data_IF_621974666683
#
_entry.id   IF_621974666683
#
_cell.length_a   1.000
_cell.length_b   1.000
_cell.length_c   1.000
_cell.angle_alpha   90.00
_cell.angle_beta   90.00
_cell.angle_gamma   90.00
#
_symmetry.space_group_name_H-M   'P 1'
#
loop_
_entity.id
_entity.type
_entity.pdbx_description
1 polymer ?
#
# COMPACT_ATOMS: atom_id res chain seq x y z
N UNK A 1 -37.00 68.56 12.96
CA UNK A 1 -36.18 68.59 13.90
C UNK A 1 -36.01 66.19 14.02
N UNK A 2 -34.55 66.61 13.84
CA UNK A 2 -33.93 64.99 13.88
C UNK A 2 -32.93 65.13 15.13
N UNK A 3 -33.16 63.97 16.10
CA UNK A 3 -32.02 63.17 15.54
C UNK A 3 -32.67 61.84 16.54
N UNK A 4 -32.18 60.31 16.74
CA UNK A 4 -30.86 59.99 16.14
C UNK A 4 -30.65 58.09 16.44
N UNK A 5 -29.66 57.92 15.72
CA UNK A 5 -29.54 56.25 15.35
C UNK A 5 -28.93 55.99 16.30
N UNK A 6 -28.85 54.65 16.48
CA UNK A 6 -27.50 53.36 16.93
C UNK A 6 -27.98 52.09 15.98
N UNK A 7 -26.79 52.37 15.41
CA UNK A 7 -26.26 50.59 14.39
C UNK A 7 -25.41 49.79 15.38
N UNK A 8 -25.42 48.54 14.23
CA UNK A 8 -24.62 47.29 14.43
C UNK A 8 -24.93 46.11 15.26
N UNK A 9 -24.30 44.28 14.92
CA UNK A 9 -24.93 43.86 14.21
C UNK A 9 -24.50 42.58 14.82
N UNK A 10 -25.66 41.22 14.73
CA UNK A 10 -25.14 39.64 15.50
C UNK A 10 -25.25 39.43 14.62
N UNK A 11 -23.52 38.84 14.06
CA UNK A 11 -23.09 37.50 13.07
C UNK A 11 -23.88 36.58 13.09
N UNK A 12 -24.05 36.10 11.89
CA UNK A 12 -24.75 35.09 11.15
C UNK A 12 -23.37 33.98 11.38
N UNK A 13 -23.51 33.50 12.80
CA UNK A 13 -22.84 31.89 12.63
C UNK A 13 -23.71 30.56 12.04
N UNK A 14 -23.53 30.61 10.54
CA UNK A 14 -23.99 29.51 9.86
C UNK A 14 -23.13 27.99 10.96
N UNK A 15 -25.08 27.31 11.26
CA UNK A 15 -24.62 26.05 12.00
C UNK A 15 -24.00 25.04 10.83
N UNK A 16 -22.44 24.77 11.32
CA UNK A 16 -22.11 23.18 10.86
C UNK A 16 -22.55 22.17 11.64
N UNK A 17 -23.51 21.58 10.59
CA UNK A 17 -23.87 20.49 11.42
C UNK A 17 -22.57 19.38 11.53
N UNK A 18 -23.68 18.78 12.85
CA UNK A 18 -22.48 17.71 14.02
C UNK A 18 -22.64 16.67 12.86
N UNK A 19 -23.66 16.43 11.78
CA UNK A 19 -23.55 15.01 11.29
C UNK A 19 -22.12 14.84 10.14
N UNK A 20 -21.16 16.00 10.31
CA UNK A 20 -19.65 16.08 8.90
C UNK A 20 -19.01 15.49 9.54
N UNK A 21 -19.08 14.67 11.30
CA UNK A 21 -17.80 14.17 11.83
C UNK A 21 -17.70 12.87 11.52
N UNK A 22 -18.24 11.82 10.16
CA UNK A 22 -18.08 10.77 10.26
C UNK A 22 -18.22 10.29 8.29
N UNK A 23 -17.28 11.57 8.36
CA UNK A 23 -16.97 10.82 6.88
C UNK A 23 -15.69 9.29 7.07
N UNK A 24 -16.42 8.06 7.59
CA UNK A 24 -15.66 7.33 7.33
C UNK A 24 -14.18 7.42 6.67
N UNK A 25 -13.19 7.56 6.68
CA UNK A 25 -11.94 7.50 5.34
C UNK A 25 -12.04 5.83 4.86
N UNK A 26 -13.08 5.64 4.49
CA UNK A 26 -12.64 4.76 3.63
C UNK A 26 -11.89 4.16 2.09
N UNK A 27 -10.96 4.19 2.98
CA UNK A 27 -9.55 3.61 1.38
C UNK A 27 -9.70 2.47 1.27
N UNK A 28 -11.06 2.26 0.31
CA UNK A 28 -11.19 1.33 -0.59
C UNK A 28 -9.78 0.76 -1.27
N UNK A 29 -8.86 0.52 -1.22
CA UNK A 29 -7.61 0.12 -2.02
C UNK A 29 -7.85 -0.50 -3.13
N UNK A 30 -7.54 -0.03 -4.75
CA UNK A 30 -7.78 -0.47 -5.84
C UNK A 30 -7.10 -1.76 -5.84
N UNK A 31 -7.48 -2.28 -6.35
CA UNK A 31 -6.87 -4.04 -6.47
C UNK A 31 -6.34 -3.83 -7.55
N UNK A 32 -6.37 -2.73 -8.81
CA UNK A 32 -6.26 -2.89 -10.35
C UNK A 32 -4.58 -1.30 -9.61
N UNK A 33 -4.34 -0.78 -9.01
CA UNK A 33 -3.56 0.52 -8.79
C UNK A 33 -4.54 1.39 -8.44
N UNK A 34 -3.83 2.65 -8.17
CA UNK A 34 -3.97 3.90 -8.03
C UNK A 34 -4.87 4.86 -8.88
N UNK A 35 -6.00 5.90 -8.74
CA UNK A 35 -6.54 6.09 -9.46
C UNK A 35 -4.99 7.88 -9.71
N UNK A 36 -5.78 8.52 -11.01
CA UNK A 36 -4.34 9.41 -11.71
C UNK A 36 -4.21 10.25 -10.84
N UNK A 37 -5.31 10.65 -10.25
CA UNK A 37 -5.57 11.83 -9.33
C UNK A 37 -4.83 11.52 -7.82
N UNK A 38 -4.88 9.79 -7.38
CA UNK A 38 -4.09 10.03 -6.01
C UNK A 38 -2.44 9.25 -6.38
N UNK A 39 -1.79 8.98 -7.02
CA UNK A 39 -0.54 9.46 -7.53
C UNK A 39 0.36 10.59 -7.48
N UNK A 40 -0.54 11.15 -7.79
CA UNK A 40 0.10 13.00 -7.40
C UNK A 40 0.17 13.38 -6.31
N UNK A 41 -0.49 12.33 -4.70
CA UNK A 41 -0.39 13.04 -4.04
C UNK A 41 0.91 11.91 -2.98
N UNK A 42 1.24 11.23 -3.70
CA UNK A 42 2.98 10.20 -3.13
C UNK A 42 3.67 11.73 -2.88
N UNK A 43 4.41 11.89 -2.20
CA UNK A 43 5.88 12.53 -2.53
C UNK A 43 6.96 11.88 -3.05
N UNK A 44 7.27 12.14 -4.00
CA UNK A 44 8.84 11.93 -5.03
C UNK A 44 9.78 10.98 -4.63
N UNK A 45 10.19 11.57 -3.23
CA UNK A 45 10.78 11.06 -2.47
C UNK A 45 11.11 9.05 -1.70
N UNK A 46 10.05 9.09 -1.90
CA UNK A 46 9.13 7.74 -1.40
C UNK A 46 9.48 7.13 -2.29
N UNK A 47 8.74 7.71 -3.55
CA UNK A 47 8.47 6.68 -4.82
C UNK A 47 10.03 6.12 -5.19
N UNK A 48 10.95 6.98 -4.84
CA UNK A 48 12.24 6.78 -5.62
C UNK A 48 13.19 5.60 -4.47
N UNK A 49 12.82 5.87 -3.54
CA UNK A 49 13.58 5.11 -2.52
C UNK A 49 12.26 3.50 -2.51
N UNK A 50 11.26 3.61 -2.61
CA UNK A 50 10.37 2.58 -3.07
C UNK A 50 10.88 1.52 -4.47
N UNK A 51 11.36 2.18 -5.38
CA UNK A 51 11.40 2.03 -6.42
C UNK A 51 13.35 0.95 -6.62
N UNK A 52 14.02 1.76 -5.91
CA UNK A 52 15.17 1.08 -5.13
C UNK A 52 15.07 -0.05 -4.53
N UNK A 53 14.39 -0.13 -3.38
CA UNK A 53 14.22 -1.51 -2.64
C UNK A 53 13.41 -2.60 -3.19
N UNK A 54 12.86 -2.19 -4.48
CA UNK A 54 11.66 -3.67 -5.05
C UNK A 54 12.27 -3.47 -6.68
N UNK A 55 13.97 -3.20 -6.47
CA UNK A 55 14.37 -3.76 -7.80
C UNK A 55 14.14 -4.84 -8.45
N UNK A 56 13.82 -4.96 -9.33
CA UNK A 56 13.37 -6.92 -9.39
C UNK A 56 14.88 -7.33 -9.54
N UNK A 57 14.66 -8.63 -8.96
CA UNK A 57 15.32 -9.62 -8.38
C UNK A 57 15.50 -10.36 -9.90
N UNK A 58 17.14 -10.45 -10.35
CA UNK A 58 17.34 -11.31 -11.47
C UNK A 58 17.28 -12.76 -11.21
N UNK A 59 16.67 -12.66 -12.70
CA UNK A 59 15.89 -14.65 -12.32
C UNK A 59 17.26 -15.63 -12.95
N UNK A 60 18.05 -15.52 -11.58
CA UNK A 60 19.40 -15.95 -11.29
C UNK A 60 19.22 -16.93 -10.86
N UNK A 61 19.88 -18.11 -11.09
CA UNK A 61 19.62 -19.26 -10.24
C UNK A 61 20.02 -19.55 -8.71
N UNK A 62 21.13 -18.43 -8.44
CA UNK A 62 21.23 -18.34 -6.83
C UNK A 62 20.25 -17.53 -6.13
N UNK A 63 19.49 -16.60 -7.18
CA UNK A 63 18.59 -15.75 -6.40
C UNK A 63 17.13 -16.81 -6.18
N UNK A 64 16.90 -17.46 -7.24
CA UNK A 64 16.04 -18.40 -6.77
C UNK A 64 16.32 -19.41 -6.11
N UNK A 65 17.04 -19.88 -5.65
CA UNK A 65 17.21 -20.75 -4.28
C UNK A 65 17.35 -20.02 -3.53
N UNK A 66 18.21 -18.46 -2.87
CA UNK A 66 17.75 -18.03 -1.81
C UNK A 66 16.23 -17.44 -1.16
N UNK A 67 15.67 -17.28 -2.47
CA UNK A 67 13.97 -16.69 -2.40
C UNK A 67 13.67 -17.96 -1.35
N UNK A 68 13.89 -19.32 -2.56
CA UNK A 68 13.07 -20.50 -1.79
C UNK A 68 13.32 -20.82 0.16
N UNK A 69 15.13 -20.60 -0.25
CA UNK A 69 15.02 -20.58 1.48
C UNK A 69 14.73 -19.71 2.39
N UNK A 70 14.92 -18.56 1.96
CA UNK A 70 13.56 -17.81 2.53
C UNK A 70 12.25 -18.00 2.81
N UNK A 71 11.86 -18.42 1.92
CA UNK A 71 10.16 -18.78 2.19
C UNK A 71 10.15 -20.18 3.46
N UNK A 72 11.14 -21.17 3.08
CA UNK A 72 11.09 -22.01 4.00
C UNK A 72 11.40 -22.06 5.49
N UNK A 73 12.59 -21.06 5.67
CA UNK A 73 13.05 -20.23 7.17
C UNK A 73 12.24 -19.17 7.53
N UNK A 74 11.41 -18.07 6.70
CA UNK A 74 10.79 -17.39 7.28
C UNK A 74 9.18 -17.30 7.08
N UNK A 75 8.40 -17.65 6.31
CA UNK A 75 7.32 -18.30 5.89
C UNK A 75 7.14 -19.67 6.45
N UNK A 76 7.60 -20.58 6.53
CA UNK A 76 7.50 -22.10 7.09
C UNK A 76 7.85 -22.30 8.58
N UNK A 77 9.13 -21.54 9.02
CA UNK A 77 9.17 -21.33 9.98
C UNK A 77 10.50 -23.00 10.39
N UNK A 78 10.86 -23.40 9.51
CA UNK A 78 11.70 -24.29 8.79
C UNK A 78 12.63 -24.22 8.79
N UNK A 79 14.08 -25.25 9.06
CA UNK A 79 15.25 -25.25 9.17
C UNK A 79 16.16 -26.27 8.48
N UNK A 80 17.21 -26.58 7.92
CA UNK A 80 17.88 -27.34 7.23
C UNK A 80 17.41 -28.87 7.71
N UNK A 81 17.44 -28.72 8.85
CA UNK A 81 17.80 -30.04 10.00
C UNK A 81 16.00 -30.62 9.48
N UNK A 82 15.26 -29.70 9.46
CA UNK A 82 13.79 -30.37 9.43
C UNK A 82 12.75 -29.86 8.31
N UNK A 83 13.50 -30.08 7.14
CA UNK A 83 13.22 -29.80 5.53
C UNK A 83 12.41 -30.86 4.89
N UNK A 84 10.69 -31.40 4.93
CA UNK A 84 10.69 -32.69 4.39
C UNK A 84 9.96 -31.90 2.78
N UNK A 85 10.12 -33.14 1.86
CA UNK A 85 9.37 -32.91 0.35
C UNK A 85 8.17 -32.10 0.27
N UNK A 86 7.32 -31.97 1.25
CA UNK A 86 6.26 -30.95 1.36
C UNK A 86 6.41 -29.73 1.96
N UNK A 87 7.20 -29.58 2.49
CA UNK A 87 7.85 -28.02 2.83
C UNK A 87 8.61 -27.23 1.70
N UNK A 88 9.30 -28.32 1.20
CA UNK A 88 9.94 -28.23 -0.08
C UNK A 88 9.11 -27.07 -1.33
N UNK A 89 7.97 -28.17 -1.35
CA UNK A 89 7.27 -27.66 -2.80
C UNK A 89 6.54 -26.37 -1.94
N UNK A 90 6.33 -26.47 -0.95
CA UNK A 90 5.42 -25.17 -0.16
C UNK A 90 6.30 -23.77 -0.53
N UNK A 91 7.32 -23.75 -0.19
CA UNK A 91 8.54 -22.86 -0.49
C UNK A 91 8.70 -22.43 -1.54
N UNK A 92 8.78 -23.81 -2.70
CA UNK A 92 9.17 -23.27 -3.91
C UNK A 92 7.85 -22.34 -4.77
N UNK A 93 6.38 -22.89 -4.18
CA UNK A 93 5.18 -22.41 -4.44
C UNK A 93 5.38 -20.88 -3.93
N UNK A 94 5.33 -20.71 -2.74
CA UNK A 94 5.78 -19.35 -2.30
C UNK A 94 6.43 -18.59 -3.83
N UNK A 95 7.29 -18.96 -3.58
CA UNK A 95 8.45 -18.44 -4.79
C UNK A 95 8.16 -18.05 -6.22
N UNK A 96 7.52 -18.84 -6.39
CA UNK A 96 7.17 -18.69 -7.81
C UNK A 96 5.81 -17.65 -7.40
N UNK A 97 4.79 -17.67 -6.53
CA UNK A 97 4.16 -16.71 -6.83
C UNK A 97 4.32 -15.38 -6.20
N UNK A 98 5.39 -15.11 -5.82
CA UNK A 98 5.81 -13.76 -5.60
C UNK A 98 6.01 -13.08 -6.58
N UNK A 99 6.89 -13.98 -7.35
CA UNK A 99 7.27 -13.67 -8.80
C UNK A 99 6.01 -13.42 -10.08
N UNK A 100 4.86 -14.17 -9.96
CA UNK A 100 3.68 -13.56 -10.86
C UNK A 100 2.86 -12.62 -10.01
N UNK A 101 3.09 -12.34 -8.15
CA UNK A 101 2.28 -11.10 -8.58
C UNK A 101 3.52 -10.15 -8.82
N UNK A 102 4.46 -9.85 -9.12
CA UNK A 102 5.09 -8.75 -9.66
C UNK A 102 4.79 -8.44 -10.79
N UNK A 103 5.18 -8.91 -11.61
CA UNK A 103 4.75 -9.41 -12.92
C UNK A 103 3.44 -8.90 -13.47
N UNK A 104 2.13 -9.59 -12.43
CA UNK A 104 0.65 -9.37 -12.34
C UNK A 104 0.52 -7.81 -11.97
N UNK A 105 1.26 -7.32 -11.21
CA UNK A 105 0.95 -5.99 -11.22
C UNK A 105 1.69 -4.33 -11.69
N UNK A 106 2.58 -5.06 -12.45
CA UNK A 106 3.51 -4.46 -14.11
C UNK A 106 2.10 -4.25 -14.96
N UNK A 107 1.52 -5.61 -15.02
CA UNK A 107 0.33 -6.02 -16.00
C UNK A 107 -0.62 -4.94 -15.94
N UNK A 108 -1.11 -4.50 -14.56
CA UNK A 108 -2.13 -4.15 -14.18
C UNK A 108 -2.15 -2.38 -14.10
N UNK A 109 -1.23 -1.81 -14.03
CA UNK A 109 -0.59 -0.31 -13.56
C UNK A 109 -0.85 0.00 -14.98
#
# INVERSE_FOLDING_TARGET
MSPMSLNNPRIKMQGRSEDDLHTQYNHKRNFTGPGRDQLARVKRDVVKLWQKLTAVDPQDLEHIQQSIIKHATSTLARTVFNMDNFAAYQATAHSVRDLLIERWNITQQ
#
